data_IF_069224128425
#
_entry.id   IF_069224128425
#
_cell.length_a   1.000
_cell.length_b   1.000
_cell.length_c   1.000
_cell.angle_alpha   90.00
_cell.angle_beta   90.00
_cell.angle_gamma   90.00
#
_symmetry.space_group_name_H-M   'P 1'
#
loop_
_entity.id
_entity.type
_entity.pdbx_description
1 polymer ?
#
# COMPACT_ATOMS: atom_id res chain seq x y z
N UNK A 1 9.20 -2.82 5.69
CA UNK A 1 9.50 -1.28 6.96
C UNK A 1 9.46 -2.09 8.16
N UNK A 2 10.90 -1.93 8.67
CA UNK A 2 10.93 -2.84 10.02
C UNK A 2 10.07 -1.44 11.11
N UNK A 3 10.01 -0.02 10.60
CA UNK A 3 9.77 0.71 11.74
C UNK A 3 8.39 0.24 11.97
N UNK A 4 7.51 0.37 10.92
CA UNK A 4 6.10 0.01 10.84
C UNK A 4 5.49 -1.27 12.25
N UNK A 5 6.43 -2.06 11.22
CA UNK A 5 6.19 -3.87 12.04
C UNK A 5 6.82 -3.90 13.61
N UNK A 6 7.04 -2.65 13.88
CA UNK A 6 7.68 -2.28 15.40
C UNK A 6 6.72 -1.00 16.33
N UNK A 7 5.76 -0.45 15.42
CA UNK A 7 4.65 0.48 16.02
C UNK A 7 3.34 -0.47 16.36
N UNK A 8 3.06 -1.05 15.07
CA UNK A 8 1.87 -2.68 15.22
C UNK A 8 2.12 -3.96 15.84
N UNK A 9 3.28 -3.97 16.42
CA UNK A 9 3.76 -5.24 17.42
C UNK A 9 2.47 -5.72 17.89
N UNK A 10 1.79 -4.81 19.03
CA UNK A 10 1.20 -5.15 19.78
C UNK A 10 -0.40 -4.81 19.70
N UNK A 11 -0.96 -4.86 18.68
CA UNK A 11 -2.09 -4.41 17.50
C UNK A 11 -2.11 -5.42 16.05
N UNK A 12 -2.36 -6.56 16.25
CA UNK A 12 -2.65 -7.74 15.51
C UNK A 12 -3.66 -6.78 14.27
N UNK A 13 -4.92 -6.51 14.66
CA UNK A 13 -5.99 -5.69 13.64
C UNK A 13 -5.95 -4.67 13.17
N UNK A 14 -4.81 -4.23 13.26
CA UNK A 14 -4.08 -3.13 12.21
C UNK A 14 -2.61 -3.43 11.89
N UNK A 15 -2.13 -4.50 11.92
CA UNK A 15 -1.49 -5.63 11.13
C UNK A 15 -2.25 -5.81 9.73
N UNK A 16 -3.68 -6.80 10.25
CA UNK A 16 -3.96 -7.24 9.16
C UNK A 16 -4.31 -5.94 8.14
N UNK A 17 -4.24 -4.42 8.57
CA UNK A 17 -4.98 -3.78 7.50
C UNK A 17 -3.64 -2.85 6.71
N UNK A 18 -2.45 -4.07 6.82
CA UNK A 18 -1.40 -3.18 6.22
C UNK A 18 -0.61 -4.40 4.83
N UNK A 19 -1.10 -3.73 3.88
CA UNK A 19 -0.34 -4.47 2.74
C UNK A 19 0.48 -4.18 2.20
N UNK A 20 1.43 -4.28 1.63
CA UNK A 20 2.53 -4.37 0.84
C UNK A 20 2.60 -4.69 -0.54
N UNK A 21 2.61 -3.71 -1.54
CA UNK A 21 2.63 -3.66 -2.97
C UNK A 21 4.09 -4.31 -3.12
N UNK A 22 4.21 -5.33 -3.85
CA UNK A 22 5.18 -5.63 -4.78
C UNK A 22 5.06 -6.15 -6.34
N UNK A 23 6.09 -5.31 -7.20
CA UNK A 23 6.04 -5.51 -8.52
C UNK A 23 6.24 -6.70 -9.24
N UNK A 24 5.93 -8.72 -8.02
CA UNK A 24 6.15 -9.41 -8.64
C UNK A 24 4.71 -9.97 -8.46
N UNK A 25 4.10 -9.96 -7.21
CA UNK A 25 3.26 -10.49 -6.60
C UNK A 25 1.91 -9.70 -6.21
N UNK A 26 1.88 -8.67 -6.55
CA UNK A 26 0.66 -7.02 -6.71
C UNK A 26 0.62 -7.01 -4.84
N UNK A 27 -0.60 -7.06 -4.92
CA UNK A 27 -1.03 -7.11 -3.26
C UNK A 27 -0.77 -7.95 -2.45
N UNK A 28 0.26 -7.88 -1.46
CA UNK A 28 0.22 -9.41 -0.33
C UNK A 28 0.55 -8.19 1.22
N UNK A 29 0.24 -9.26 2.31
CA UNK A 29 0.32 -9.46 3.30
C UNK A 29 1.20 -8.49 4.22
N UNK A 30 1.61 -7.76 5.16
CA UNK A 30 2.48 -7.10 5.47
C UNK A 30 3.76 -8.13 6.67
N UNK A 31 3.16 -9.33 6.83
CA UNK A 31 3.36 -10.63 7.76
C UNK A 31 4.37 -11.75 6.46
N UNK A 32 3.83 -11.65 5.00
CA UNK A 32 5.13 -11.92 4.22
C UNK A 32 6.44 -11.64 4.28
N UNK A 33 6.96 -12.49 4.16
CA UNK A 33 8.94 -12.04 3.76
C UNK A 33 9.22 -12.03 2.31
N UNK A 34 8.39 -10.78 2.06
CA UNK A 34 9.17 -10.08 0.93
C UNK A 34 10.93 -9.97 0.56
N UNK A 35 11.71 -11.03 -0.44
CA UNK A 35 12.75 -10.97 -0.40
C UNK A 35 12.85 -9.62 -0.87
N UNK A 36 14.48 -8.89 -0.22
CA UNK A 36 14.59 -7.34 -0.58
C UNK A 36 15.26 -7.47 -2.58
N UNK A 37 13.99 -6.82 -3.09
CA UNK A 37 13.47 -6.78 -4.42
C UNK A 37 14.21 -5.64 -5.27
N UNK A 38 15.11 -5.88 -5.79
CA UNK A 38 15.96 -4.90 -6.99
C UNK A 38 15.78 -4.42 -7.62
N UNK A 39 14.52 -4.63 -8.22
CA UNK A 39 13.80 -4.02 -9.43
C UNK A 39 13.38 -2.45 -9.50
N UNK A 40 13.63 -1.83 -9.61
CA UNK A 40 12.78 -0.34 -9.86
C UNK A 40 11.50 -0.51 -11.16
N UNK A 41 10.84 -0.01 -10.59
CA UNK A 41 9.69 0.27 -11.43
C UNK A 41 9.74 0.84 -12.95
N UNK A 42 10.08 0.27 -13.91
CA UNK A 42 9.87 0.93 -14.78
C UNK A 42 8.23 1.30 -16.04
N UNK A 43 8.35 2.27 -16.81
CA UNK A 43 7.17 3.16 -16.95
C UNK A 43 6.19 1.55 -18.01
N UNK A 44 7.13 0.73 -18.41
CA UNK A 44 6.56 0.11 -19.13
C UNK A 44 6.24 -1.25 -18.21
N UNK A 45 7.00 -1.73 -17.48
CA UNK A 45 6.91 -2.75 -16.33
C UNK A 45 5.17 -2.19 -15.52
N UNK A 46 5.19 -1.05 -14.99
CA UNK A 46 4.19 -0.29 -14.28
C UNK A 46 2.70 -0.70 -15.46
N UNK A 47 2.36 -0.34 -16.93
CA UNK A 47 1.54 -0.84 -17.30
C UNK A 47 1.30 -2.49 -17.61
N UNK A 48 2.43 -2.86 -17.56
CA UNK A 48 2.03 -4.33 -17.38
C UNK A 48 1.73 -4.73 -16.23
N UNK A 49 2.22 -4.54 -14.91
CA UNK A 49 1.18 -4.77 -13.51
C UNK A 49 0.45 -4.32 -13.12
N UNK A 50 -0.60 -3.51 -14.12
CA UNK A 50 -1.94 -2.51 -13.69
C UNK A 50 -2.82 -3.62 -13.84
N UNK A 51 -2.88 -4.47 -14.42
CA UNK A 51 -4.21 -4.96 -14.74
C UNK A 51 -3.99 -6.32 -12.86
N UNK A 52 -2.83 -6.87 -13.18
CA UNK A 52 -2.67 -7.31 -11.71
C UNK A 52 -3.24 -6.40 -10.36
N UNK A 53 -2.53 -5.46 -10.15
CA UNK A 53 -2.55 -4.59 -9.13
C UNK A 53 -3.93 -4.28 -8.73
N UNK A 54 -4.14 -4.00 -9.92
CA UNK A 54 -6.04 -3.20 -9.77
C UNK A 54 -7.29 -4.56 -9.50
N UNK A 55 -6.61 -5.88 -10.03
CA UNK A 55 -7.34 -7.02 -9.66
C UNK A 55 -7.22 -7.54 -7.77
N UNK A 56 -6.17 -7.41 -7.81
CA UNK A 56 -5.66 -7.79 -6.01
C UNK A 56 -6.30 -6.86 -5.02
N UNK A 57 -6.52 -5.53 -6.01
CA UNK A 57 -6.79 -4.32 -5.17
C UNK A 57 -8.04 -4.29 -4.73
N UNK A 58 -8.95 -4.54 -6.35
CA UNK A 58 -10.20 -5.01 -5.89
C UNK A 58 -11.20 -5.74 -4.93
N UNK A 59 -9.87 -7.20 -5.10
CA UNK A 59 -10.38 -8.53 -4.55
C UNK A 59 -10.42 -8.54 -3.02
N UNK A 60 -9.37 -7.46 -2.72
CA UNK A 60 -8.95 -6.83 -1.10
C UNK A 60 -10.07 -6.23 -0.91
N UNK A 61 -10.45 -5.41 -1.56
CA UNK A 61 -11.59 -4.46 -1.12
C UNK A 61 -13.27 -4.64 -1.40
N UNK A 62 -13.41 -5.37 -1.48
CA UNK A 62 -14.68 -6.20 -1.86
C UNK A 62 -14.37 -7.20 -0.87
N UNK A 63 -13.95 -7.84 -0.42
CA UNK A 63 -13.46 -9.08 0.75
C UNK A 63 -13.23 -8.70 2.33
N UNK A 64 -12.47 -7.21 2.38
CA UNK A 64 -12.14 -6.30 3.86
C UNK A 64 -13.64 -4.76 4.21
N UNK A 65 -13.77 -4.90 2.78
CA UNK A 65 -14.60 -3.44 2.74
C UNK A 65 -13.89 -2.42 2.14
N UNK A 66 -14.39 -1.27 1.51
CA UNK A 66 -13.51 0.17 0.89
C UNK A 66 -13.32 1.06 2.60
N UNK A 67 -11.48 0.98 2.99
CA UNK A 67 -11.19 1.98 3.98
C UNK A 67 -11.89 3.43 3.59
N UNK A 68 -11.92 4.44 4.19
CA UNK A 68 -11.90 5.65 4.49
C UNK A 68 -10.58 6.40 3.80
N UNK A 69 -9.67 6.19 4.80
CA UNK A 69 -7.93 6.76 4.00
C UNK A 69 -7.25 5.77 3.44
N UNK A 70 -6.33 6.21 3.17
CA UNK A 70 -5.46 5.15 2.32
C UNK A 70 -4.28 5.83 2.55
N UNK A 71 -3.22 5.00 2.79
CA UNK A 71 -1.55 5.45 2.49
C UNK A 71 -1.09 4.32 2.05
N UNK A 72 -0.65 5.32 0.72
CA UNK A 72 0.75 4.38 0.08
C UNK A 72 1.84 5.14 -0.11
N UNK A 73 2.93 4.68 0.92
CA UNK A 73 4.42 4.63 0.82
C UNK A 73 4.89 3.69 0.13
N UNK A 74 4.93 4.32 -1.02
CA UNK A 74 6.03 3.91 -2.45
C UNK A 74 6.39 4.91 -2.89
N UNK A 75 7.15 4.74 -4.29
CA UNK A 75 7.88 5.42 -4.96
C UNK A 75 7.04 5.66 -6.03
N UNK A 76 6.67 7.25 -6.48
CA UNK A 76 5.24 7.82 -7.50
C UNK A 76 4.63 6.45 -9.05
N UNK A 77 5.29 5.93 -8.90
CA UNK A 77 5.10 4.97 -10.22
C UNK A 77 4.23 4.21 -9.91
N UNK A 78 4.17 3.56 -7.98
CA UNK A 78 3.22 2.48 -7.83
C UNK A 78 2.33 3.40 -6.92
N UNK A 79 2.16 4.54 -6.61
CA UNK A 79 1.00 5.32 -6.47
C UNK A 79 0.13 5.32 -7.38
N UNK A 80 0.68 5.48 -8.36
CA UNK A 80 0.05 5.84 -10.13
C UNK A 80 -0.95 4.58 -9.99
N UNK A 81 -0.33 3.46 -9.87
CA UNK A 81 -0.83 2.27 -10.11
C UNK A 81 -2.33 2.27 -8.59
N UNK A 82 -2.12 2.55 -7.81
CA UNK A 82 -3.03 2.57 -6.65
C UNK A 82 -3.97 3.14 -7.08
N UNK A 83 -3.71 4.69 -7.75
CA UNK A 83 -4.66 5.78 -7.73
C UNK A 83 -5.81 5.18 -9.37
N UNK A 84 -4.78 4.46 -9.46
CA UNK A 84 -5.39 3.88 -11.61
C UNK A 84 -5.83 2.62 -11.13
N UNK A 85 -6.20 2.19 -10.26
CA UNK A 85 -6.93 0.70 -10.16
C UNK A 85 -8.18 1.24 -9.17
N UNK A 86 -7.95 2.77 -8.05
CA UNK A 86 -9.53 3.11 -7.12
C UNK A 86 -9.93 3.74 -8.55
N UNK A 87 -9.77 4.42 -8.99
CA UNK A 87 -9.89 5.28 -10.06
C UNK A 87 -11.74 4.77 -10.93
N UNK A 88 -12.63 5.33 -11.02
CA UNK A 88 -13.85 4.69 -11.86
C UNK A 88 -14.78 3.85 -11.24
N UNK A 89 -14.43 3.15 -10.03
CA UNK A 89 -14.81 1.69 -9.58
C UNK A 89 -15.34 1.73 -8.10
N UNK A 90 -14.43 3.07 -7.17
CA UNK A 90 -14.97 3.12 -5.76
C UNK A 90 -15.07 4.32 -6.11
N UNK A 91 -16.09 5.28 -4.66
CA UNK A 91 -16.14 6.31 -4.19
C UNK A 91 -14.45 6.49 -3.47
N UNK A 92 -14.09 7.17 -4.34
CA UNK A 92 -12.76 7.37 -3.66
C UNK A 92 -11.67 7.36 -2.39
N UNK A 93 -11.49 6.48 -1.70
CA UNK A 93 -10.61 7.50 -0.22
C UNK A 93 -10.13 8.15 -0.09
N UNK A 94 -9.71 8.67 0.83
CA UNK A 94 -9.11 10.03 1.52
C UNK A 94 -7.80 9.22 0.64
N UNK A 95 -6.95 9.07 -0.44
CA UNK A 95 -5.11 9.18 -0.64
C UNK A 95 -4.63 10.02 0.18
N UNK A 96 -3.80 9.62 1.04
CA UNK A 96 -2.24 9.72 0.84
C UNK A 96 -1.20 9.07 0.60
N UNK A 97 -0.38 9.73 0.28
CA UNK A 97 1.10 9.18 -0.28
C UNK A 97 2.30 9.98 0.10
N UNK A 98 3.41 9.24 0.07
CA UNK A 98 4.69 9.09 0.84
C UNK A 98 5.76 8.51 -0.29
N UNK A 99 6.53 9.45 -0.80
CA UNK A 99 7.13 9.05 -2.29
C UNK A 99 8.17 8.30 -1.47
N UNK A 100 8.78 8.62 -0.67
CA UNK A 100 9.90 8.08 0.20
C UNK A 100 9.56 6.92 1.52
N UNK A 101 9.82 6.07 1.19
CA UNK A 101 9.45 5.07 2.47
C UNK A 101 10.67 5.07 3.45
N UNK A 102 11.78 5.44 3.48
CA UNK A 102 12.50 5.72 4.45
C UNK A 102 12.17 6.86 5.36
N UNK A 103 11.26 8.11 4.56
CA UNK A 103 10.66 8.49 5.21
C UNK A 103 9.44 8.61 6.06
N UNK A 104 9.97 7.97 7.59
CA UNK A 104 8.86 7.43 8.42
C UNK A 104 8.46 8.56 9.28
N UNK A 105 9.55 9.48 9.06
CA UNK A 105 8.30 10.73 9.69
C UNK A 105 7.38 10.97 9.29
N UNK A 106 7.37 11.21 7.68
CA UNK A 106 6.30 11.62 7.29
C UNK A 106 4.89 10.07 7.26
N UNK A 107 5.39 9.30 7.02
CA UNK A 107 4.17 7.87 7.53
C UNK A 107 3.87 7.79 8.67
N UNK A 108 4.07 8.16 9.53
CA UNK A 108 4.15 8.13 10.86
C UNK A 108 3.08 9.03 11.63
N UNK A 109 3.68 10.61 11.32
CA UNK A 109 2.72 11.65 11.72
C UNK A 109 1.09 11.18 10.68
N UNK A 110 0.85 10.59 9.52
CA UNK A 110 -0.22 10.15 8.59
C UNK A 110 -0.76 9.37 9.54
N UNK A 111 -0.16 8.09 10.10
CA UNK A 111 -0.65 7.33 10.82
C UNK A 111 -1.25 7.90 12.42
N UNK A 112 -0.74 8.38 13.18
CA UNK A 112 -0.88 9.33 13.97
C UNK A 112 -2.30 10.45 13.54
N UNK A 113 -2.21 10.92 12.15
CA UNK A 113 -3.84 11.54 12.51
C UNK A 113 -4.59 10.82 12.40
N UNK A 114 -4.69 9.41 12.20
CA UNK A 114 -5.70 8.34 12.15
C UNK A 114 -6.21 8.33 13.67
N UNK A 115 -5.00 8.17 14.36
CA UNK A 115 -5.30 7.44 15.70
C UNK A 115 -4.74 6.43 15.92
N UNK A 116 -3.34 5.90 15.15
CA UNK A 116 -3.08 4.55 15.20
C UNK A 116 -1.75 4.47 15.95
N UNK A 117 -1.73 3.98 17.08
CA UNK A 117 -0.79 3.59 18.04
C UNK A 117 0.32 3.84 17.53
#
# INVERSE_FOLDING_TARGET
MPQLRRRLRDHRTLRDQVRILSAEHGLIEAEMPVLPYDRVLTDQRAIELRPQVSAALHHEIESTGLPQELLVAAEPHYQALVTAALAGRFTCPKLRTVSDIRDWGAVSAILDSWGWP
#
